data_IF_385737377061
#
_entry.id   IF_385737377061
#
_cell.length_a   1.000
_cell.length_b   1.000
_cell.length_c   1.000
_cell.angle_alpha   90.00
_cell.angle_beta   90.00
_cell.angle_gamma   90.00
#
_symmetry.space_group_name_H-M   'P 1'
#
loop_
_entity.id
_entity.type
_entity.pdbx_description
1 polymer ?
#
# COMPACT_ATOMS: atom_id res chain seq x y z
N UNK A 1 -1.55 13.19 -11.14
CA UNK A 1 -1.66 11.52 -11.12
C UNK A 1 -2.17 12.46 -9.78
N UNK A 2 -3.17 11.16 -8.98
CA UNK A 2 -4.03 11.62 -7.84
C UNK A 2 -4.06 9.51 -7.75
N UNK A 3 -3.63 9.28 -6.24
CA UNK A 3 -3.31 8.37 -5.13
C UNK A 3 -4.73 8.37 -4.58
N UNK A 4 -5.70 7.26 -4.64
CA UNK A 4 -6.89 7.27 -3.15
C UNK A 4 -6.27 5.51 -2.92
N UNK A 5 -6.29 5.94 -1.29
CA UNK A 5 -6.53 4.71 -0.76
C UNK A 5 -7.77 4.05 -0.32
N UNK A 6 -7.90 2.70 -0.79
CA UNK A 6 -8.73 1.75 -1.10
C UNK A 6 -9.01 1.49 0.05
N UNK A 7 -7.76 0.55 0.91
CA UNK A 7 -7.89 0.06 2.39
C UNK A 7 -6.93 0.61 3.34
N UNK A 8 -6.49 0.31 4.23
CA UNK A 8 -5.65 0.95 4.79
C UNK A 8 -5.46 0.50 6.31
N UNK A 9 -6.26 -1.40 6.58
CA UNK A 9 -5.60 -2.16 7.50
C UNK A 9 -4.73 -2.58 7.49
N UNK A 10 -3.85 -3.41 8.35
CA UNK A 10 -3.35 -4.44 8.60
C UNK A 10 -4.03 -5.87 8.38
N UNK A 11 -2.96 -6.57 7.93
CA UNK A 11 -4.16 -8.50 8.05
C UNK A 11 -4.98 -8.81 8.51
N UNK A 12 -5.71 -8.46 9.74
CA UNK A 12 -6.94 -8.32 10.45
C UNK A 12 -7.74 -7.55 10.60
N UNK A 13 -7.42 -6.13 9.43
CA UNK A 13 -8.53 -5.37 9.29
C UNK A 13 -9.18 -4.46 10.90
N UNK A 14 -10.14 -3.54 10.69
CA UNK A 14 -10.88 -2.99 11.40
C UNK A 14 -12.23 -2.96 10.78
N UNK A 15 -13.16 -3.24 11.47
CA UNK A 15 -13.15 -4.56 12.96
C UNK A 15 -12.42 -5.88 13.26
N UNK A 16 -11.78 -6.60 13.89
CA UNK A 16 -11.36 -7.54 14.21
C UNK A 16 -12.80 -8.61 14.53
N UNK A 17 -12.80 -9.82 14.06
CA UNK A 17 -13.58 -10.52 13.90
C UNK A 17 -13.66 -10.81 15.95
N UNK A 18 -14.66 -10.97 16.59
CA UNK A 18 -14.50 -11.45 18.15
C UNK A 18 -13.92 -9.98 18.78
N UNK A 19 -12.87 -9.16 18.70
CA UNK A 19 -12.82 -8.30 19.12
C UNK A 19 -13.67 -7.15 19.53
N UNK A 20 -13.72 -6.44 20.94
CA UNK A 20 -14.35 -5.71 21.10
C UNK A 20 -13.44 -4.53 21.81
N UNK A 21 -12.30 -4.18 21.96
CA UNK A 21 -11.53 -2.55 22.09
C UNK A 21 -12.30 -1.61 21.11
N UNK A 22 -12.09 -0.55 21.72
CA UNK A 22 -13.37 0.22 21.49
C UNK A 22 -13.10 1.08 20.01
N UNK A 23 -11.61 0.66 19.39
CA UNK A 23 -11.28 1.11 17.90
C UNK A 23 -12.58 -0.07 17.05
N UNK A 24 -12.82 -1.38 17.37
CA UNK A 24 -13.10 -2.44 16.72
C UNK A 24 -14.61 -1.85 17.23
N UNK A 25 -15.31 -1.40 18.50
CA UNK A 25 -16.97 -1.15 18.16
C UNK A 25 -17.05 -0.05 17.76
N UNK A 26 -16.47 0.47 17.52
CA UNK A 26 -16.90 2.30 16.60
C UNK A 26 -16.76 1.88 15.71
N UNK A 27 -16.30 0.55 14.69
CA UNK A 27 -15.87 0.90 13.43
C UNK A 27 -17.15 -0.43 13.08
N UNK A 28 -17.60 -1.21 14.08
CA UNK A 28 -18.97 -1.68 13.70
C UNK A 28 -20.17 -0.62 13.41
N UNK A 29 -20.01 0.41 14.56
CA UNK A 29 -21.39 1.00 14.26
C UNK A 29 -20.95 2.31 13.07
N UNK A 30 -20.17 2.50 12.64
CA UNK A 30 -19.41 3.95 11.81
C UNK A 30 -18.59 3.32 10.75
N UNK A 31 -19.28 3.10 9.72
CA UNK A 31 -18.43 2.47 8.58
C UNK A 31 -17.03 2.76 8.20
N UNK A 32 -17.12 4.82 8.17
CA UNK A 32 -15.94 5.18 7.72
C UNK A 32 -15.10 4.89 9.10
N UNK A 33 -15.11 4.50 9.91
CA UNK A 33 -14.27 3.93 10.79
C UNK A 33 -13.33 2.40 10.76
N UNK A 34 -13.98 1.77 9.31
CA UNK A 34 -13.59 0.79 9.08
C UNK A 34 -12.53 0.61 8.05
N UNK A 35 -11.34 -0.41 8.51
CA UNK A 35 -10.31 -0.85 7.52
C UNK A 35 -9.96 -1.97 6.97
N UNK A 36 -10.20 -1.80 5.35
CA UNK A 36 -10.18 -2.59 4.48
C UNK A 36 -8.84 -3.03 4.70
N UNK A 37 -8.65 -3.82 3.68
CA UNK A 37 -6.66 -4.73 3.00
C UNK A 37 -6.04 -3.40 2.57
N UNK A 38 -4.98 -3.31 2.87
CA UNK A 38 -4.07 -2.33 2.51
C UNK A 38 -4.16 -2.13 0.98
N UNK A 39 -4.57 -1.01 0.43
CA UNK A 39 -4.65 -0.99 -1.00
C UNK A 39 -4.82 0.16 -1.77
N UNK A 40 -4.30 0.31 -3.15
CA UNK A 40 -4.35 1.87 -3.37
C UNK A 40 -4.50 1.78 -4.70
N UNK A 41 -5.15 2.91 -5.41
CA UNK A 41 -5.43 3.38 -6.88
C UNK A 41 -4.91 4.56 -7.00
N UNK A 42 -3.28 4.24 -8.08
CA UNK A 42 -3.03 5.45 -8.76
C UNK A 42 -3.93 5.86 -10.02
N UNK A 43 -3.88 7.06 -10.65
CA UNK A 43 -4.35 7.80 -11.61
C UNK A 43 -3.50 8.54 -12.22
N UNK A 44 -2.87 8.53 -13.65
CA UNK A 44 -2.13 9.54 -14.15
C UNK A 44 -2.31 9.33 -15.71
N UNK A 45 -2.75 10.12 -15.62
CA UNK A 45 -3.48 10.25 -17.24
C UNK A 45 -4.68 9.30 -17.59
N UNK A 46 -4.73 8.46 -18.87
CA UNK A 46 -5.31 7.74 -18.98
C UNK A 46 -5.49 6.39 -18.08
N UNK A 47 -4.21 5.93 -17.35
CA UNK A 47 -3.48 5.44 -16.59
C UNK A 47 -4.52 5.11 -15.36
N UNK A 48 -4.01 3.42 -14.78
CA UNK A 48 -4.99 3.20 -13.29
C UNK A 48 -4.13 2.15 -13.23
N UNK A 49 -3.77 2.47 -11.82
CA UNK A 49 -2.94 1.15 -11.76
C UNK A 49 -3.43 0.70 -9.88
N UNK A 50 -3.59 -1.01 -9.66
CA UNK A 50 -4.13 -0.98 -8.52
C UNK A 50 -2.99 -1.38 -7.93
N UNK A 51 -2.61 -0.73 -6.36
CA UNK A 51 -1.58 -1.38 -5.87
C UNK A 51 -2.12 -2.08 -4.47
N UNK A 52 -1.54 -3.68 -4.89
CA UNK A 52 -2.18 -4.58 -4.01
C UNK A 52 -3.54 -4.79 -4.43
N UNK A 53 -3.72 -5.97 -4.40
CA UNK A 53 -5.09 -6.93 -4.98
C UNK A 53 -5.91 -7.32 -3.48
N UNK A 54 -5.49 -7.12 -2.38
CA UNK A 54 -6.00 -7.27 -1.12
C UNK A 54 -7.69 -7.14 -1.05
N UNK A 55 -8.19 -6.35 -1.71
CA UNK A 55 -9.46 -6.34 -1.68
C UNK A 55 -9.78 -7.26 -2.35
N UNK A 56 -11.30 -7.84 -1.49
CA UNK A 56 -12.19 -9.28 -2.35
C UNK A 56 -13.39 -8.40 -3.27
N UNK A 57 -13.62 -7.46 -3.27
CA UNK A 57 -15.02 -7.04 -4.15
C UNK A 57 -14.35 -6.41 -4.97
N UNK A 58 -13.09 -6.28 -6.29
CA UNK A 58 -12.35 -6.13 -6.98
C UNK A 58 -13.25 -5.94 -8.25
N UNK A 59 -14.03 -6.96 -8.62
CA UNK A 59 -15.04 -7.46 -9.65
C UNK A 59 -15.99 -6.56 -9.53
N UNK A 60 -16.78 -6.09 -8.19
CA UNK A 60 -17.72 -4.99 -8.56
C UNK A 60 -16.92 -3.62 -8.03
N UNK A 61 -15.62 -3.20 -7.90
CA UNK A 61 -15.47 -2.09 -7.56
C UNK A 61 -14.42 -1.41 -8.84
N UNK A 62 -14.36 -2.39 -9.62
CA UNK A 62 -13.28 -1.75 -11.00
C UNK A 62 -14.65 -2.54 -12.35
N UNK A 63 -14.97 -1.72 -12.99
CA UNK A 63 -15.98 -2.05 -14.03
C UNK A 63 -14.72 -3.13 -15.55
N UNK A 64 -14.97 -3.76 -16.14
CA UNK A 64 -14.28 -4.34 -17.26
C UNK A 64 -13.31 -3.33 -18.04
N UNK A 65 -11.97 -4.07 -18.31
CA UNK A 65 -11.50 -2.68 -18.59
C UNK A 65 -11.50 -1.22 -18.22
N UNK A 66 -11.36 -1.19 -16.59
CA UNK A 66 -11.10 0.11 -16.04
C UNK A 66 -9.65 -0.02 -15.86
N UNK A 67 -8.78 -1.07 -15.48
CA UNK A 67 -7.45 -1.24 -15.14
C UNK A 67 -6.63 -1.44 -15.61
N UNK A 68 -5.21 -0.75 -16.12
CA UNK A 68 -4.59 -0.72 -16.84
C UNK A 68 -3.28 -1.65 -16.32
N UNK A 69 -3.51 -2.40 -14.77
CA UNK A 69 -2.93 -3.32 -14.65
C UNK A 69 -2.55 -3.29 -12.90
N UNK A 70 -2.15 -4.03 -12.75
CA UNK A 70 -1.96 -3.83 -10.91
C UNK A 70 -0.24 -3.99 -10.72
N UNK A 71 0.04 -2.94 -9.73
CA UNK A 71 1.42 -3.31 -8.96
C UNK A 71 1.39 -3.88 -7.63
N UNK A 72 1.77 -5.04 -7.75
CA UNK A 72 1.79 -5.93 -6.40
C UNK A 72 3.04 -5.69 -5.30
N UNK A 73 3.25 -5.55 -4.25
CA UNK A 73 4.04 -4.74 -3.66
C UNK A 73 4.54 -6.12 -3.14
N UNK A 74 3.49 -7.02 -2.70
CA UNK A 74 4.54 -8.63 -2.16
C UNK A 74 3.05 -9.45 -2.10
N UNK A 75 3.29 -11.03 -2.18
CA UNK A 75 2.32 -11.95 -2.04
C UNK A 75 1.22 -12.63 -0.65
N UNK A 76 1.25 -11.66 0.38
CA UNK A 76 0.62 -11.95 1.14
C UNK A 76 -0.47 -12.25 1.45
N UNK A 77 -1.08 -12.67 1.91
CA UNK A 77 -3.11 -12.80 1.48
C UNK A 77 -3.83 -11.51 1.56
N UNK A 78 -3.54 -10.51 2.44
CA UNK A 78 -4.20 -9.50 2.83
C UNK A 78 -3.80 -8.33 1.61
N UNK A 79 -2.86 -8.08 0.87
CA UNK A 79 -2.70 -8.06 -0.58
C UNK A 79 -2.71 -8.79 -1.90
N UNK A 80 -2.81 -9.63 -1.69
CA UNK A 80 -3.30 -10.83 -2.79
C UNK A 80 -4.35 -11.46 -2.95
N UNK A 81 -5.40 -10.91 -2.10
CA UNK A 81 -6.57 -12.74 -1.89
C UNK A 81 -7.75 -12.42 -2.90
N UNK A 82 -7.53 -10.89 -3.28
CA UNK A 82 -8.56 -10.38 -4.44
C UNK A 82 -7.99 -10.60 -5.66
N UNK A 83 -6.63 -11.43 -6.03
CA UNK A 83 -6.59 -11.82 -7.75
C UNK A 83 -6.70 -13.39 -7.08
N UNK A 84 -7.41 -14.31 -6.34
CA UNK A 84 -7.68 -15.38 -6.76
C UNK A 84 -8.91 -15.56 -7.28
N UNK A 85 -10.08 -14.37 -6.96
CA UNK A 85 -10.97 -13.95 -7.74
C UNK A 85 -10.97 -13.58 -9.01
N UNK A 86 -10.29 -12.84 -8.95
CA UNK A 86 -10.05 -11.82 -10.46
C UNK A 86 -9.85 -12.52 -11.60
N UNK A 87 -8.81 -13.68 -10.81
CA UNK A 87 -8.02 -14.33 -12.41
C UNK A 87 -8.96 -15.43 -13.28
N UNK A 88 -10.20 -15.45 -12.58
CA UNK A 88 -11.42 -16.04 -13.36
C UNK A 88 -12.53 -14.92 -14.42
N UNK A 89 -11.94 -13.67 -14.57
CA UNK A 89 -12.50 -12.69 -16.04
C UNK A 89 -12.41 -13.37 -17.33
N UNK A 90 -12.76 -13.00 -17.93
CA UNK A 90 -13.13 -13.25 -18.98
C UNK A 90 -12.76 -12.23 -20.42
N UNK A 91 -12.12 -12.36 -21.25
CA UNK A 91 -11.92 -11.38 -22.59
C UNK A 91 -11.10 -10.24 -22.91
N UNK A 92 -9.99 -10.34 -21.45
CA UNK A 92 -8.47 -9.34 -21.52
C UNK A 92 -7.62 -9.80 -20.63
N UNK A 93 -6.66 -9.57 -20.81
CA UNK A 93 -5.38 -9.91 -19.87
C UNK A 93 -5.52 -8.67 -19.09
N UNK A 94 -4.92 -8.67 -17.75
CA UNK A 94 -4.33 -7.78 -16.69
C UNK A 94 -2.47 -7.63 -16.25
N UNK A 95 -2.07 -7.01 -16.99
CA UNK A 95 -0.51 -7.28 -16.24
C UNK A 95 -0.50 -6.70 -14.82
N UNK A 96 0.20 -7.85 -14.23
CA UNK A 96 0.73 -7.60 -12.63
C UNK A 96 2.15 -7.78 -13.01
N UNK A 97 2.38 -6.14 -12.26
CA UNK A 97 3.83 -5.94 -11.71
C UNK A 97 4.08 -6.26 -10.56
N UNK A 98 4.99 -7.20 -10.37
CA UNK A 98 5.75 -6.97 -8.45
C UNK A 98 6.97 -7.72 -8.37
N UNK A 99 6.90 -8.19 -7.43
CA UNK A 99 8.53 -9.05 -7.34
C UNK A 99 8.47 -10.44 -7.98
N UNK A 100 9.24 -11.13 -8.51
CA UNK A 100 9.57 -12.18 -9.05
C UNK A 100 9.93 -13.22 -7.78
N UNK A 101 8.61 -13.26 -7.21
CA UNK A 101 8.67 -14.34 -5.82
C UNK A 101 7.80 -15.55 -5.85
N UNK A 102 9.34 -17.12 -6.10
CA UNK A 102 8.61 -18.50 -6.56
C UNK A 102 7.52 -19.23 -6.07
N UNK A 103 7.28 -18.16 -4.91
CA UNK A 103 5.64 -19.04 -4.21
C UNK A 103 4.49 -18.15 -4.59
N UNK A 104 4.72 -16.75 -4.78
CA UNK A 104 3.62 -16.00 -4.91
C UNK A 104 2.34 -16.09 -3.64
N UNK A 105 1.12 -16.25 -4.21
CA UNK A 105 0.06 -16.45 -3.60
C UNK A 105 -0.51 -18.13 -4.00
N UNK A 106 -1.26 -19.29 -2.98
CA UNK A 106 -1.24 -20.12 -3.75
C UNK A 106 -1.27 -20.47 -5.39
N UNK A 107 -2.18 -20.91 -5.78
CA UNK A 107 -1.93 -21.47 -7.40
C UNK A 107 -2.06 -20.25 -8.26
N UNK A 108 -2.11 -19.20 -7.59
CA UNK A 108 -2.00 -18.16 -8.93
C UNK A 108 -1.33 -18.17 -9.98
N UNK A 109 -0.03 -18.81 -9.85
CA UNK A 109 1.17 -19.17 -10.77
C UNK A 109 0.63 -19.87 -11.97
N UNK A 110 0.55 -21.16 -10.99
CA UNK A 110 -0.40 -22.44 -12.00
C UNK A 110 -1.49 -22.32 -12.73
N UNK A 111 -2.35 -21.53 -12.36
CA UNK A 111 -3.65 -21.27 -12.94
C UNK A 111 -3.85 -19.07 -13.14
N UNK A 112 -3.21 -18.73 -13.61
CA UNK A 112 -3.36 -17.32 -13.80
C UNK A 112 -4.57 -16.35 -14.39
N UNK A 113 -4.93 -17.35 -15.02
CA UNK A 113 -6.35 -16.63 -16.08
C UNK A 113 -6.35 -15.83 -16.59
N UNK A 114 -6.54 -14.52 -16.38
CA UNK A 114 -6.31 -13.30 -17.21
C UNK A 114 -5.65 -12.67 -16.91
N UNK A 115 -4.34 -12.89 -15.51
CA UNK A 115 -3.38 -12.23 -15.03
C UNK A 115 -2.34 -12.66 -15.84
N UNK A 116 -1.63 -11.30 -15.88
CA UNK A 116 -0.29 -11.65 -16.66
C UNK A 116 0.92 -11.09 -16.00
N UNK A 117 1.67 -12.76 -15.16
CA UNK A 117 2.73 -12.27 -14.33
C UNK A 117 3.96 -12.10 -15.12
N UNK A 118 4.47 -11.75 -16.28
CA UNK A 118 5.37 -12.48 -17.31
C UNK A 118 6.58 -11.48 -16.69
N UNK A 119 6.27 -10.00 -16.29
CA UNK A 119 6.89 -8.83 -16.23
C UNK A 119 6.96 -8.85 -14.62
N UNK A 120 7.93 -9.05 -13.92
CA UNK A 120 7.81 -8.94 -12.64
C UNK A 120 9.15 -7.67 -12.67
N UNK A 121 9.29 -6.92 -11.57
CA UNK A 121 9.90 -6.17 -11.07
C UNK A 121 11.53 -6.62 -10.92
N UNK A 122 12.54 -6.14 -11.31
CA UNK A 122 13.47 -6.09 -10.50
C UNK A 122 14.26 -5.41 -9.96
N UNK A 123 15.13 -5.60 -8.28
CA UNK A 123 15.23 -4.48 -7.16
C UNK A 123 15.34 -3.37 -8.17
N UNK A 124 15.10 -1.86 -7.72
CA UNK A 124 15.40 -0.56 -8.31
C UNK A 124 15.00 -0.48 -9.71
N UNK A 125 14.48 -1.56 -9.98
CA UNK A 125 13.98 -1.17 -11.71
C UNK A 125 13.12 0.20 -11.81
N UNK A 126 13.38 1.20 -12.70
CA UNK A 126 12.30 2.13 -13.02
C UNK A 126 11.71 1.99 -14.45
N UNK A 127 10.53 1.76 -14.64
CA UNK A 127 9.71 1.84 -15.50
C UNK A 127 8.82 2.11 -15.76
N UNK A 128 8.43 2.88 -17.42
CA UNK A 128 7.80 3.46 -17.72
C UNK A 128 6.17 2.34 -18.20
N UNK A 129 4.68 2.95 -17.36
CA UNK A 129 3.40 2.59 -17.15
C UNK A 129 2.73 3.59 -17.83
N UNK A 130 2.87 3.97 -19.08
CA UNK A 130 2.39 5.34 -19.72
C UNK A 130 2.88 6.43 -19.50
N UNK A 131 2.03 7.40 -18.88
CA UNK A 131 2.43 8.56 -18.20
C UNK A 131 2.72 8.69 -16.70
N UNK A 132 2.84 7.47 -16.36
CA UNK A 132 3.28 7.07 -14.64
C UNK A 132 4.78 6.58 -14.92
N UNK A 133 5.98 6.77 -14.50
CA UNK A 133 7.26 6.38 -14.16
C UNK A 133 7.45 5.27 -12.67
N UNK A 134 7.29 4.51 -12.91
CA UNK A 134 7.08 3.58 -11.80
C UNK A 134 8.29 3.34 -11.14
N UNK A 135 9.01 2.75 -9.88
CA UNK A 135 11.04 2.30 -9.70
C UNK A 135 10.05 1.63 -8.38
N UNK A 136 10.60 0.26 -8.50
CA UNK A 136 10.69 -1.04 -7.24
C UNK A 136 11.50 -0.96 -6.45
N UNK A 137 11.37 -0.55 -5.50
CA UNK A 137 12.35 -0.53 -3.95
C UNK A 137 12.28 -1.31 -2.94
N UNK A 138 13.31 -2.19 -2.85
CA UNK A 138 13.16 -3.36 -1.83
C UNK A 138 12.87 -2.65 -0.61
N UNK A 139 12.15 -3.41 0.41
CA UNK A 139 11.65 -3.38 1.35
C UNK A 139 12.07 -4.50 2.62
N UNK A 140 11.70 -3.80 3.71
CA UNK A 140 12.13 -5.34 4.85
C UNK A 140 10.84 -5.79 5.51
N UNK A 141 10.69 -7.00 5.01
CA UNK A 141 9.70 -7.94 5.33
C UNK A 141 10.03 -9.53 5.07
N UNK A 142 8.74 -10.12 6.24
CA UNK A 142 9.11 -11.13 5.67
C UNK A 142 9.16 -12.11 4.43
N UNK A 143 8.48 -11.94 3.69
CA UNK A 143 8.62 -11.84 2.21
C UNK A 143 9.12 -11.08 1.31
N UNK A 144 9.52 -11.53 0.11
CA UNK A 144 10.25 -10.40 -0.89
C UNK A 144 9.32 -9.17 -1.25
N UNK A 145 9.33 -8.20 -0.90
CA UNK A 145 8.57 -6.84 -0.68
C UNK A 145 9.30 -6.04 -1.60
N UNK A 146 8.14 -4.83 -2.63
CA UNK A 146 8.71 -3.82 -3.02
C UNK A 146 7.65 -2.76 -2.87
N UNK A 147 8.50 -1.89 -2.26
CA UNK A 147 7.76 -0.27 -2.18
C UNK A 147 7.82 0.33 -3.71
N UNK A 148 6.88 0.97 -3.61
CA UNK A 148 7.26 2.05 -5.37
C UNK A 148 7.20 3.39 -5.32
N UNK A 149 8.65 3.84 -5.69
CA UNK A 149 8.80 5.22 -6.02
C UNK A 149 7.37 5.54 -7.17
N UNK A 150 6.37 6.58 -6.93
CA UNK A 150 5.71 6.78 -8.26
C UNK A 150 6.05 8.16 -8.73
N UNK A 151 6.08 8.08 -9.85
CA UNK A 151 6.43 9.52 -10.54
C UNK A 151 5.51 9.96 -11.95
N UNK A 152 5.45 10.96 -11.66
CA UNK A 152 3.71 11.59 -12.77
C UNK A 152 3.46 13.18 -12.47
N UNK A 153 2.84 13.72 -13.50
CA UNK A 153 2.28 14.89 -13.60
C UNK A 153 0.36 14.35 -12.55
N UNK A 154 0.35 15.78 -12.14
CA UNK A 154 -0.80 16.10 -11.77
C UNK A 154 -1.63 16.69 -13.17
N UNK A 155 -3.06 16.99 -12.19
CA UNK A 155 -3.97 17.50 -13.58
C UNK A 155 -3.72 18.67 -14.11
N UNK A 156 -2.64 19.40 -13.03
CA UNK A 156 -2.02 20.80 -13.27
C UNK A 156 -0.92 20.89 -14.28
N UNK A 157 -0.45 19.90 -14.48
CA UNK A 157 0.48 19.19 -15.30
C UNK A 157 2.25 19.83 -14.29
N UNK A 158 1.85 19.62 -12.85
CA UNK A 158 3.22 19.55 -12.02
C UNK A 158 3.59 18.43 -11.91
N UNK A 159 5.10 18.34 -11.84
CA UNK A 159 5.87 16.71 -11.34
C UNK A 159 5.40 16.60 -9.83
N UNK A 160 4.92 15.59 -9.98
CA UNK A 160 4.77 14.78 -8.53
C UNK A 160 5.43 13.41 -8.29
N UNK A 161 5.72 13.10 -6.78
CA UNK A 161 6.73 12.55 -6.51
C UNK A 161 6.17 11.72 -5.08
N UNK A 162 5.49 10.38 -5.08
CA UNK A 162 4.83 9.79 -4.07
C UNK A 162 5.73 8.33 -4.03
N UNK A 163 5.68 8.33 -2.61
CA UNK A 163 6.38 7.07 -2.33
C UNK A 163 5.38 5.65 -1.63
N UNK A 164 5.38 5.34 -1.91
CA UNK A 164 4.25 3.84 -1.26
C UNK A 164 5.49 2.96 -0.75
N UNK A 165 5.13 2.57 1.00
CA UNK A 165 6.07 1.71 1.49
C UNK A 165 5.36 1.34 2.38
N UNK A 166 4.64 -0.06 1.68
CA UNK A 166 3.85 -0.62 2.64
C UNK A 166 4.56 -2.01 3.25
N UNK A 167 4.14 -2.79 4.18
CA UNK A 167 5.03 -4.03 4.83
C UNK A 167 6.54 -3.38 4.73
N UNK A 168 6.86 -2.73 5.58
CA UNK A 168 8.12 -2.45 5.99
C UNK A 168 8.83 -2.42 7.83
N UNK A 169 9.76 -2.98 7.63
CA UNK A 169 10.28 -2.56 9.05
C UNK A 169 11.68 -1.46 8.67
N UNK A 170 11.40 -0.16 9.18
CA UNK A 170 12.49 1.18 8.47
C UNK A 170 12.59 1.06 7.26
N UNK A 171 12.85 1.72 6.43
CA UNK A 171 13.39 1.62 4.81
C UNK A 171 15.13 0.74 4.67
N UNK A 172 15.21 0.40 4.12
CA UNK A 172 16.58 -0.31 3.85
C UNK A 172 17.37 0.86 3.20
N UNK A 173 18.73 1.51 3.35
CA UNK A 173 19.30 2.08 3.17
C UNK A 173 19.59 2.86 1.59
N UNK A 174 19.41 1.66 0.96
CA UNK A 174 19.87 1.73 -0.87
C UNK A 174 18.59 2.28 -1.47
N UNK A 175 17.03 1.84 -0.74
CA UNK A 175 16.11 2.04 -0.88
C UNK A 175 15.68 4.03 -0.54
N UNK A 176 16.15 3.96 1.07
CA UNK A 176 16.41 5.25 1.31
C UNK A 176 17.04 6.34 0.38
N UNK A 177 18.36 5.93 0.13
CA UNK A 177 19.24 6.58 -0.79
C UNK A 177 18.36 7.14 -2.31
N UNK A 178 17.47 6.19 -2.74
CA UNK A 178 17.19 6.67 -4.05
C UNK A 178 15.61 7.38 -3.90
N UNK A 179 15.34 7.35 -2.54
CA UNK A 179 14.47 8.62 -2.27
C UNK A 179 14.50 9.67 -2.06
N UNK A 180 15.91 9.97 -1.48
CA UNK A 180 16.61 11.39 -1.01
C UNK A 180 17.36 12.16 -2.09
N UNK A 181 17.40 11.01 -3.66
CA UNK A 181 17.59 11.88 -4.32
C UNK A 181 17.12 13.22 -4.95
N UNK A 182 15.71 12.90 -4.85
CA UNK A 182 14.80 14.75 -5.51
C UNK A 182 13.84 14.51 -3.45
N UNK A 183 13.54 16.34 -3.66
CA UNK A 183 12.04 16.05 -2.41
C UNK A 183 10.73 14.78 -2.78
N UNK A 184 10.45 14.66 -2.06
CA UNK A 184 9.01 13.86 -1.65
C UNK A 184 7.87 14.56 -1.46
N UNK A 185 7.00 14.94 -2.25
CA UNK A 185 5.98 15.34 -1.95
C UNK A 185 4.84 14.59 -0.96
N UNK A 186 4.51 13.41 -0.95
CA UNK A 186 3.79 12.50 -0.55
C UNK A 186 4.49 10.97 -0.08
N UNK A 187 4.72 10.70 1.30
CA UNK A 187 5.19 9.24 2.06
C UNK A 187 3.98 8.70 2.46
N UNK A 188 3.30 7.68 2.04
CA UNK A 188 2.93 6.77 2.55
C UNK A 188 3.69 5.40 2.31
N UNK A 189 3.44 5.48 4.17
CA UNK A 189 4.35 4.38 5.25
C UNK A 189 3.33 3.41 6.03
N UNK A 190 3.75 2.08 6.23
CA UNK A 190 3.55 0.94 7.08
C UNK A 190 3.80 1.75 8.49
N UNK A 191 2.34 1.61 9.01
CA UNK A 191 2.50 2.33 10.61
C UNK A 191 1.72 1.06 11.21
N UNK A 192 1.68 0.04 11.71
CA UNK A 192 0.26 -1.01 12.18
C UNK A 192 0.46 -0.97 13.73
N UNK A 193 1.32 -0.50 14.37
CA UNK A 193 1.37 -0.36 16.04
C UNK A 193 1.64 0.62 16.04
N UNK A 194 0.88 1.27 17.83
CA UNK A 194 1.47 2.52 18.97
C UNK A 194 3.02 2.00 19.22
N UNK A 195 4.08 2.84 19.61
CA UNK A 195 5.27 2.44 20.39
C UNK A 195 5.57 1.35 20.92
N UNK A 196 5.76 0.57 20.33
CA UNK A 196 6.58 -0.53 21.23
C UNK A 196 7.75 -0.52 22.00
N UNK A 197 7.54 -1.35 23.43
CA UNK A 197 8.99 -1.33 24.16
C UNK A 197 9.71 -2.45 23.43
N UNK A 198 9.39 -3.15 22.54
CA UNK A 198 10.09 -4.08 22.26
C UNK A 198 10.31 -3.90 20.52
N UNK A 199 11.01 -4.10 19.86
CA UNK A 199 11.83 -4.06 18.67
C UNK A 199 10.19 -4.83 17.89
N UNK A 200 9.83 -4.07 16.79
CA UNK A 200 8.76 -4.91 15.84
C UNK A 200 9.35 -5.93 14.95
N UNK A 201 8.95 -6.54 13.79
CA UNK A 201 9.60 -7.65 13.60
C UNK A 201 9.32 -7.33 11.70
N UNK A 202 8.20 -7.13 11.53
CA UNK A 202 8.04 -7.13 9.78
C UNK A 202 7.38 -5.73 9.51
N UNK A 203 7.13 -4.73 10.40
CA UNK A 203 6.01 -3.48 10.76
C UNK A 203 6.33 -2.35 11.34
N UNK A 204 6.47 -1.17 10.60
CA UNK A 204 6.99 -0.17 12.02
C UNK A 204 5.31 -0.22 12.93
N UNK A 205 6.58 0.17 14.41
CA UNK A 205 5.63 1.20 14.88
C UNK A 205 5.65 2.55 14.87
N UNK A 206 4.71 3.24 15.46
CA UNK A 206 5.00 4.75 15.45
C UNK A 206 6.65 5.90 15.58
N UNK A 207 6.98 4.85 16.34
CA UNK A 207 8.35 5.36 16.68
C UNK A 207 9.22 5.19 15.48
N UNK A 208 9.42 3.89 15.11
CA UNK A 208 9.52 4.14 13.57
C UNK A 208 9.50 4.61 12.62
N UNK A 209 8.26 4.17 12.30
CA UNK A 209 7.85 5.45 11.21
C UNK A 209 8.20 6.75 11.46
N UNK A 210 8.15 7.65 12.54
CA UNK A 210 8.68 8.86 12.32
C UNK A 210 10.21 9.06 12.19
N UNK A 211 10.86 8.08 13.08
CA UNK A 211 12.58 7.70 12.56
C UNK A 211 12.16 7.48 10.57
N UNK A 212 11.86 6.86 10.05
CA UNK A 212 11.65 7.18 8.04
C UNK A 212 11.21 8.13 8.23
N UNK A 213 10.24 8.49 8.33
CA UNK A 213 9.89 10.37 8.13
C UNK A 213 11.30 11.53 8.37
N UNK A 214 12.02 11.28 9.07
CA UNK A 214 13.01 11.90 9.97
C UNK A 214 13.71 11.65 9.27
N UNK A 215 14.15 10.79 8.38
CA UNK A 215 15.08 10.08 7.25
C UNK A 215 14.65 10.67 5.93
N UNK A 216 13.57 10.47 5.34
CA UNK A 216 13.27 11.10 3.96
C UNK A 216 12.76 12.04 4.14
N UNK A 217 12.55 12.96 5.21
CA UNK A 217 11.89 14.49 5.17
C UNK A 217 11.13 14.83 3.73
N UNK A 218 9.71 14.11 3.91
CA UNK A 218 8.52 14.09 2.64
C UNK A 218 7.65 15.61 3.45
N UNK A 219 7.05 15.94 2.03
CA UNK A 219 6.30 16.97 2.46
C UNK A 219 5.33 17.03 3.43
N UNK A 220 4.60 15.84 3.04
CA UNK A 220 3.07 14.97 3.63
C UNK A 220 3.79 13.73 4.02
N UNK A 221 3.13 12.85 5.01
CA UNK A 221 2.94 11.61 5.51
C UNK A 221 2.00 10.73 5.92
N UNK A 222 1.58 9.75 5.18
CA UNK A 222 0.34 9.49 5.22
C UNK A 222 0.54 7.88 5.93
N UNK A 223 -0.05 7.61 7.36
CA UNK A 223 0.52 6.25 7.49
C UNK A 223 -0.50 5.33 7.57
N UNK A 224 -0.18 4.10 6.97
CA UNK A 224 -1.13 2.77 6.34
C UNK A 224 -1.04 1.56 7.20
N UNK A 225 -1.33 0.53 6.03
CA UNK A 225 -1.42 -0.50 7.36
C UNK A 225 -1.84 -1.03 8.97
N UNK A 226 -2.87 0.07 9.01
CA UNK A 226 -3.07 0.10 10.85
C UNK A 226 -3.95 -0.36 11.01
N UNK A 227 -3.47 -1.34 12.31
CA UNK A 227 -3.96 -2.24 13.24
C UNK A 227 -4.60 -1.98 14.23
N UNK A 228 -6.03 -2.28 14.68
CA UNK A 228 -6.95 -1.82 15.41
C UNK A 228 -6.36 -1.59 16.74
N UNK A 229 -5.46 -2.09 17.75
CA UNK A 229 -5.12 -1.77 18.64
C UNK A 229 -4.41 -0.48 18.36
N UNK A 230 -3.93 0.01 17.56
CA UNK A 230 -2.99 1.42 16.69
C UNK A 230 -3.96 2.61 17.07
N UNK A 231 -5.40 2.11 16.30
CA UNK A 231 -6.37 3.03 16.21
C UNK A 231 -6.80 3.04 17.76
N UNK A 232 -7.17 2.28 18.40
CA UNK A 232 -7.92 2.24 19.74
C UNK A 232 -7.09 2.96 20.62
N UNK A 233 -5.36 2.84 20.11
CA UNK A 233 -4.33 3.97 21.46
C UNK A 233 -4.60 5.19 21.02
N UNK A 234 -5.02 5.30 19.94
CA UNK A 234 -4.80 6.88 19.25
C UNK A 234 -6.22 7.28 19.46
N UNK A 235 -7.07 6.98 20.37
CA UNK A 235 -7.96 7.29 21.22
C UNK A 235 -7.96 7.97 22.35
N UNK A 236 -6.91 7.42 22.90
CA UNK A 236 -6.29 7.97 24.24
C UNK A 236 -5.18 8.74 23.53
N UNK A 237 -4.73 8.95 22.88
CA UNK A 237 -3.52 9.80 22.22
C UNK A 237 -3.67 10.56 21.00
N UNK A 238 -4.72 11.60 20.95
CA UNK A 238 -5.11 12.15 19.54
C UNK A 238 -3.86 13.72 19.34
N UNK A 239 -2.94 13.48 20.32
CA UNK A 239 -1.65 14.61 19.99
C UNK A 239 -0.72 13.57 19.70
N UNK A 240 -0.26 12.22 18.98
CA UNK A 240 0.88 11.75 19.14
C UNK A 240 1.40 11.75 17.79
N UNK A 241 0.36 12.35 16.72
CA UNK A 241 1.43 12.37 15.24
C UNK A 241 1.79 14.21 15.27
N UNK A 242 3.52 14.24 14.98
CA UNK A 242 3.30 15.46 14.65
C UNK A 242 3.10 16.03 13.17
N UNK A 243 3.20 17.43 13.22
CA UNK A 243 2.40 18.07 12.15
C UNK A 243 3.02 17.54 10.95
N UNK A 244 2.26 17.37 9.72
CA UNK A 244 2.82 17.02 8.47
C UNK A 244 2.56 15.29 8.29
N UNK A 245 2.49 14.70 9.49
CA UNK A 245 1.73 13.54 9.62
C UNK A 245 0.36 13.34 9.76
N UNK A 246 -0.14 12.30 8.86
CA UNK A 246 -2.01 12.35 9.22
C UNK A 246 -2.00 10.82 9.55
N UNK A 247 -3.22 10.13 9.38
CA UNK A 247 -3.68 8.33 9.75
C UNK A 247 -4.38 8.52 8.13
N UNK A 248 -3.69 7.31 7.46
CA UNK A 248 -4.91 6.77 6.05
C UNK A 248 -6.56 6.50 6.78
N UNK A 249 -7.55 6.69 5.45
CA UNK A 249 -8.46 6.52 5.79
C UNK A 249 -8.81 5.87 4.19
N UNK A 250 -9.85 4.79 4.77
CA UNK A 250 -10.70 4.21 3.31
C UNK A 250 -11.31 4.84 2.74
N UNK A 251 -11.00 4.98 1.51
CA UNK A 251 -11.44 5.67 0.34
C UNK A 251 -10.55 7.41 0.69
N UNK A 252 -9.85 7.79 1.10
CA UNK A 252 -8.90 9.54 1.27
C UNK A 252 -8.20 9.21 -0.39
N UNK A 253 -8.64 10.27 -1.06
CA UNK A 253 -7.84 10.96 -1.90
C UNK A 253 -7.02 11.97 -1.87
N UNK A 254 -5.30 11.75 -2.56
CA UNK A 254 -4.06 12.23 -1.81
C UNK A 254 -3.86 12.97 -3.14
#
# INVERSE_FOLDING_TARGET
MRLTLLGTGDARQVPVYNCSCPACDSARVYPARRRGPCSALIECGAQRWLIDAGLTDLCERFPPHSLSGILQTHYHADHAQGLLHLRWGQGLIIPVHGPDDPEGLADLYKHPGILDFSQPFAAFEQRPLGELSVTALPLNHSKLTFGYLLQGRTINGECRRIAYLTDTLGVPEASAEVLRQQPLDLLVLDCSTAPQSIAPRNHNDLTRALQVVEQLQPQQTVLTHIGHSFDAWLLDNPDALPPGVSLAVDGQVL
#
